data_IF_548296505092
#
_entry.id   IF_548296505092
#
_cell.length_a   1.000
_cell.length_b   1.000
_cell.length_c   1.000
_cell.angle_alpha   90.00
_cell.angle_beta   90.00
_cell.angle_gamma   90.00
#
_symmetry.space_group_name_H-M   'P 1'
#
loop_
_entity.id
_entity.type
_entity.pdbx_description
1 polymer ?
#
# COMPACT_ATOMS: atom_id res chain seq x y z
N UNK A 1 -5.01 -20.26 -4.68
CA UNK A 1 -5.80 -19.36 -4.52
C UNK A 1 -6.42 -19.48 -3.19
N UNK A 2 -6.52 -20.57 -3.02
CA UNK A 2 -7.26 -21.22 -1.65
C UNK A 2 -6.37 -20.96 -0.67
N UNK A 3 -4.84 -21.37 -0.42
CA UNK A 3 -3.94 -20.82 0.20
C UNK A 3 -3.86 -19.46 0.77
N UNK A 4 -3.94 -18.54 -0.59
CA UNK A 4 -3.80 -17.00 0.07
C UNK A 4 -5.15 -16.62 0.41
N UNK A 5 -6.16 -17.13 0.78
CA UNK A 5 -7.24 -16.89 1.14
C UNK A 5 -7.77 -16.99 2.78
N UNK A 6 -6.64 -18.34 2.86
CA UNK A 6 -6.17 -18.84 4.23
C UNK A 6 -5.85 -18.35 4.94
N UNK A 7 -4.49 -17.99 3.99
CA UNK A 7 -3.15 -16.84 4.60
C UNK A 7 -3.97 -15.64 5.13
N UNK A 8 -4.78 -14.84 4.53
CA UNK A 8 -5.12 -13.80 4.62
C UNK A 8 -6.37 -13.37 6.13
N UNK A 9 -6.79 -15.00 5.80
CA UNK A 9 -8.20 -14.87 7.21
C UNK A 9 -7.30 -15.33 8.67
N UNK A 10 -6.37 -15.91 8.29
CA UNK A 10 -5.33 -16.28 9.32
C UNK A 10 -4.68 -14.92 10.41
N UNK A 11 -4.23 -14.41 9.20
CA UNK A 11 -3.63 -13.19 9.24
C UNK A 11 -4.47 -11.81 10.19
N UNK A 12 -5.78 -11.92 9.64
CA UNK A 12 -6.68 -10.85 10.25
C UNK A 12 -7.26 -11.33 11.40
N UNK A 13 -7.21 -12.50 11.73
CA UNK A 13 -7.90 -13.16 13.32
C UNK A 13 -6.65 -13.15 14.20
N UNK A 14 -4.98 -12.87 13.66
CA UNK A 14 -4.43 -12.82 14.34
C UNK A 14 -3.88 -11.25 14.66
N UNK A 15 -4.15 -10.65 14.41
CA UNK A 15 -4.32 -8.83 14.39
C UNK A 15 -5.50 -8.32 15.38
N UNK A 16 -4.52 -7.75 16.78
CA UNK A 16 -4.45 -7.43 17.81
C UNK A 16 -4.56 -6.26 17.74
N UNK A 17 -5.81 -5.30 17.57
CA UNK A 17 -5.99 -3.59 17.94
C UNK A 17 -6.40 -3.47 19.23
N UNK A 18 -5.69 -2.21 19.82
CA UNK A 18 -6.57 -1.42 20.61
C UNK A 18 -7.45 -0.67 20.44
N UNK A 19 -8.83 -0.53 21.63
CA UNK A 19 -9.94 0.14 21.25
C UNK A 19 -9.34 1.23 20.53
N UNK A 20 -8.27 2.18 21.15
CA UNK A 20 -8.24 3.27 20.06
C UNK A 20 -7.80 3.06 19.13
N UNK A 21 -6.94 2.04 18.77
CA UNK A 21 -6.40 1.79 16.79
C UNK A 21 -7.44 1.48 16.36
N UNK A 22 -8.87 0.65 16.93
CA UNK A 22 -10.11 0.38 16.28
C UNK A 22 -10.37 1.83 15.97
N UNK A 23 -10.73 2.54 16.83
CA UNK A 23 -11.42 3.64 16.72
C UNK A 23 -10.76 4.83 15.56
N UNK A 24 -9.62 4.75 15.49
CA UNK A 24 -8.70 5.36 14.31
C UNK A 24 -8.61 5.10 13.14
N UNK A 25 -8.57 3.63 12.87
CA UNK A 25 -8.29 2.47 11.46
C UNK A 25 -9.99 2.47 11.48
N UNK A 26 -10.80 2.10 12.09
CA UNK A 26 -12.33 1.91 11.82
C UNK A 26 -12.93 1.39 10.35
N UNK A 27 -12.61 2.82 9.90
CA UNK A 27 -13.23 2.93 7.93
C UNK A 27 -12.24 1.86 7.36
N UNK A 28 -11.15 2.00 7.73
CA UNK A 28 -10.19 1.30 6.66
C UNK A 28 -10.21 -0.52 7.26
N UNK A 29 -10.79 -0.42 8.50
CA UNK A 29 -11.24 -1.97 9.07
C UNK A 29 -12.08 -2.73 8.07
N UNK A 30 -13.09 -1.43 8.15
CA UNK A 30 -14.46 -2.28 7.67
C UNK A 30 -14.39 -2.33 6.13
N UNK A 31 -13.03 -1.18 5.33
CA UNK A 31 -12.72 -1.51 3.85
C UNK A 31 -12.10 -2.83 4.03
N UNK A 32 -10.99 -3.28 5.00
CA UNK A 32 -10.38 -4.54 4.35
C UNK A 32 -10.95 -5.79 4.90
N UNK A 33 -12.11 -5.88 5.90
CA UNK A 33 -12.82 -6.91 5.63
C UNK A 33 -14.50 -6.97 5.01
N UNK A 34 -14.60 -6.02 4.23
CA UNK A 34 -15.61 -6.12 2.88
C UNK A 34 -14.54 -6.49 2.03
N UNK A 35 -12.97 -6.58 1.37
CA UNK A 35 -12.62 -6.83 0.81
C UNK A 35 -12.03 -8.52 0.79
N UNK A 36 -12.07 -8.88 1.99
CA UNK A 36 -12.09 -10.15 2.16
C UNK A 36 -12.67 -10.74 2.56
N UNK A 37 -13.79 -10.21 2.38
CA UNK A 37 -15.50 -11.00 2.45
C UNK A 37 -15.78 -11.32 0.59
N UNK A 38 -15.59 -10.05 -0.04
CA UNK A 38 -15.70 -10.47 -1.47
C UNK A 38 -14.70 -11.27 -2.18
N UNK A 39 -13.41 -12.11 -1.43
CA UNK A 39 -12.43 -12.69 -1.55
C UNK A 39 -13.14 -13.89 -1.44
N UNK A 40 -13.50 -14.23 -0.27
CA UNK A 40 -14.50 -15.25 0.20
C UNK A 40 -15.62 -15.64 -1.04
N UNK A 41 -16.11 -14.85 -0.97
CA UNK A 41 -17.46 -14.96 -2.22
C UNK A 41 -17.08 -15.02 -3.28
N UNK A 42 -15.85 -14.86 -3.60
CA UNK A 42 -15.19 -15.02 -5.15
C UNK A 42 -16.41 -14.02 -6.22
N UNK A 43 -16.54 -12.51 -5.28
CA UNK A 43 -16.76 -11.39 -6.07
C UNK A 43 -16.11 -10.57 -6.69
N UNK A 44 -15.92 -10.10 -7.43
CA UNK A 44 -15.35 -9.25 -8.30
C UNK A 44 -16.57 -7.93 -8.78
N UNK A 45 -15.50 -6.85 -8.22
CA UNK A 45 -16.30 -5.41 -8.77
C UNK A 45 -15.08 -4.60 -9.85
N UNK A 46 -16.29 -4.06 -10.60
CA UNK A 46 -15.89 -3.99 -11.57
C UNK A 46 -16.33 -2.38 -11.66
N UNK A 47 -15.15 -1.05 -11.75
CA UNK A 47 -16.21 0.67 -11.62
C UNK A 47 -16.03 1.21 -12.78
N UNK A 48 -17.36 1.30 -13.22
CA UNK A 48 -16.84 2.56 -14.63
C UNK A 48 -17.62 4.31 -13.96
N UNK A 49 -16.00 4.46 -14.03
CA UNK A 49 -15.78 6.20 -13.81
C UNK A 49 -15.60 6.76 -15.07
N UNK A 50 -15.60 8.29 -14.73
CA UNK A 50 -15.73 9.24 -15.53
C UNK A 50 -16.48 10.31 -15.81
N UNK A 51 -16.53 11.53 -16.15
CA UNK A 51 -17.04 12.48 -16.24
C UNK A 51 -18.69 12.77 -16.54
N UNK A 52 -19.14 13.41 -16.05
CA UNK A 52 -20.54 13.38 -15.96
C UNK A 52 -21.17 13.53 -17.70
N UNK A 53 -22.29 12.79 -17.93
CA UNK A 53 -22.82 12.63 -19.28
C UNK A 53 -22.22 11.94 -20.20
N UNK A 54 -20.73 11.35 -19.92
CA UNK A 54 -20.23 10.60 -21.14
C UNK A 54 -20.94 9.01 -21.41
N UNK A 55 -21.72 8.94 -20.53
CA UNK A 55 -22.48 7.74 -20.59
C UNK A 55 -22.37 6.53 -19.99
N UNK A 56 -21.80 6.42 -18.93
CA UNK A 56 -21.27 5.39 -17.37
C UNK A 56 -22.67 4.50 -17.45
N UNK A 57 -23.47 4.75 -17.03
CA UNK A 57 -24.93 4.25 -16.37
C UNK A 57 -25.76 3.99 -17.71
N UNK A 58 -25.37 4.62 -18.89
CA UNK A 58 -25.66 3.80 -20.46
C UNK A 58 -24.54 2.87 -20.70
N UNK A 59 -24.01 2.61 -20.67
CA UNK A 59 -22.97 1.49 -20.95
C UNK A 59 -22.80 0.60 -19.91
N UNK A 60 -23.43 0.61 -18.63
CA UNK A 60 -23.94 -0.37 -17.53
C UNK A 60 -24.90 -1.26 -17.72
N UNK A 61 -25.78 -0.33 -18.57
CA UNK A 61 -27.52 -0.95 -19.01
C UNK A 61 -27.05 -1.51 -20.56
N UNK A 62 -26.28 -1.41 -21.19
CA UNK A 62 -25.73 -1.95 -22.16
C UNK A 62 -24.90 -3.20 -22.36
N UNK A 63 -24.22 -3.43 -21.05
CA UNK A 63 -23.47 -4.50 -20.87
C UNK A 63 -24.46 -5.55 -20.04
N UNK A 64 -25.06 -5.30 -19.30
CA UNK A 64 -26.50 -6.35 -18.41
C UNK A 64 -27.50 -6.57 -19.58
N UNK A 65 -27.86 -5.79 -21.13
CA UNK A 65 -28.36 -5.84 -21.84
C UNK A 65 -29.74 -5.70 -21.34
N UNK A 66 -30.06 -5.11 -19.80
CA UNK A 66 -31.49 -4.24 -19.48
C UNK A 66 -31.53 -2.50 -18.79
N UNK A 67 -32.68 -2.10 -18.92
CA UNK A 67 -32.25 -0.50 -18.64
C UNK A 67 -32.53 -0.14 -16.88
N UNK A 68 -31.24 -0.85 -15.96
CA UNK A 68 -31.64 -1.10 -14.68
C UNK A 68 -31.13 0.37 -14.05
N UNK A 69 -30.10 1.23 -14.42
CA UNK A 69 -29.90 2.19 -13.98
C UNK A 69 -30.33 3.20 -14.75
N UNK A 70 -31.09 4.70 -13.75
CA UNK A 70 -31.66 5.55 -14.20
C UNK A 70 -30.66 6.65 -15.59
N UNK A 71 -30.84 6.41 -16.29
CA UNK A 71 -30.03 7.56 -17.45
C UNK A 71 -30.81 8.91 -17.96
N UNK A 72 -30.79 9.84 -16.75
CA UNK A 72 -31.07 11.08 -17.13
C UNK A 72 -30.44 11.87 -17.56
N UNK A 73 -30.76 12.38 -19.03
CA UNK A 73 -29.99 13.83 -19.51
C UNK A 73 -30.02 15.09 -19.32
N UNK A 74 -30.65 15.27 -17.76
CA UNK A 74 -30.60 16.54 -16.91
C UNK A 74 -29.50 15.52 -15.91
N UNK A 75 -28.15 16.55 -15.82
CA UNK A 75 -27.61 16.50 -15.10
C UNK A 75 -27.15 15.78 -13.85
N UNK A 76 -26.51 14.92 -13.41
CA UNK A 76 -26.02 14.14 -12.40
C UNK A 76 -26.90 13.57 -11.43
N UNK A 77 -27.92 12.20 -12.31
CA UNK A 77 -28.79 11.09 -11.61
C UNK A 77 -27.85 10.24 -10.80
N UNK A 78 -26.56 9.98 -10.71
CA UNK A 78 -25.86 9.03 -9.96
C UNK A 78 -24.95 9.92 -8.97
N UNK A 79 -25.60 9.99 -7.48
CA UNK A 79 -25.42 10.54 -6.35
C UNK A 79 -24.56 9.49 -5.50
N UNK A 80 -24.89 8.21 -5.86
CA UNK A 80 -24.66 7.12 -4.95
C UNK A 80 -23.70 6.29 -5.68
N UNK A 81 -22.99 5.37 -4.72
CA UNK A 81 -22.46 4.58 -6.11
C UNK A 81 -23.71 3.32 -5.50
N UNK A 82 -24.02 3.00 -7.19
CA UNK A 82 -24.88 1.22 -7.48
C UNK A 82 -24.24 0.36 -8.23
N UNK A 83 -24.15 -0.99 -7.26
CA UNK A 83 -23.55 -1.44 -7.78
C UNK A 83 -24.75 -2.81 -8.28
N UNK A 84 -24.68 -3.33 -9.85
CA UNK A 84 -25.54 -4.01 -10.47
C UNK A 84 -24.99 -5.46 -10.69
N UNK A 85 -25.61 -6.40 -10.45
CA UNK A 85 -24.58 -7.73 -11.25
C UNK A 85 -24.75 -7.90 -12.82
N UNK A 86 -23.79 -8.27 -13.04
CA UNK A 86 -23.39 -8.75 -14.60
C UNK A 86 -23.84 -10.10 -14.68
N UNK A 87 -24.86 -10.08 -15.12
CA UNK A 87 -25.68 -11.34 -15.81
C UNK A 87 -24.35 -12.28 -16.62
N UNK A 88 -23.14 -12.44 -16.37
CA UNK A 88 -21.94 -13.31 -16.73
C UNK A 88 -21.48 -14.23 -16.51
N UNK A 89 -21.27 -15.49 -16.89
CA UNK A 89 -20.35 -16.47 -16.15
C UNK A 89 -18.67 -16.45 -16.52
N UNK A 90 -18.18 -16.47 -15.66
CA UNK A 90 -17.10 -16.95 -15.59
C UNK A 90 -16.47 -17.59 -14.68
N UNK A 91 -15.44 -18.39 -15.07
CA UNK A 91 -15.35 -19.57 -14.32
C UNK A 91 -14.22 -18.92 -13.14
N UNK A 92 -14.67 -19.40 -12.17
CA UNK A 92 -13.89 -19.83 -10.65
C UNK A 92 -14.14 -18.20 -9.96
N UNK A 93 -15.36 -17.27 -10.79
CA UNK A 93 -15.57 -16.03 -10.05
C UNK A 93 -17.38 -16.49 -10.26
N UNK A 94 -17.88 -16.24 -8.64
CA UNK A 94 -19.73 -16.38 -8.54
C UNK A 94 -20.45 -15.08 -9.05
N UNK A 95 -19.83 -14.13 -9.06
CA UNK A 95 -20.08 -13.08 -9.22
C UNK A 95 -19.36 -11.78 -9.43
N UNK A 96 -20.01 -11.13 -10.67
CA UNK A 96 -19.18 -10.10 -11.33
C UNK A 96 -20.12 -8.55 -10.84
N UNK A 97 -19.80 -7.37 -10.28
CA UNK A 97 -20.69 -6.58 -10.17
C UNK A 97 -20.03 -5.44 -11.29
N UNK A 98 -20.81 -4.58 -11.40
CA UNK A 98 -20.46 -3.42 -12.18
C UNK A 98 -21.00 -2.47 -11.02
N UNK A 99 -19.73 -1.34 -11.07
CA UNK A 99 -20.57 0.14 -10.01
C UNK A 99 -20.68 1.27 -10.56
N UNK A 100 -21.67 1.81 -10.93
CA UNK A 100 -21.88 3.35 -11.31
C UNK A 100 -21.44 4.20 -9.81
N UNK A 101 -20.79 5.11 -10.52
CA UNK A 101 -19.71 6.33 -9.76
C UNK A 101 -20.05 7.69 -9.98
N UNK A 102 -20.29 8.82 -9.19
CA UNK A 102 -20.55 10.08 -9.57
C UNK A 102 -19.69 10.60 -10.34
N UNK A 103 -20.00 11.22 -11.56
CA UNK A 103 -19.22 12.38 -12.55
C UNK A 103 -18.14 13.09 -11.33
N UNK A 104 -16.71 12.81 -12.11
CA UNK A 104 -15.61 13.57 -11.56
C UNK A 104 -15.73 15.00 -11.77
N UNK A 105 -16.25 15.70 -12.63
CA UNK A 105 -16.09 17.30 -12.95
C UNK A 105 -17.46 17.82 -11.82
N UNK A 106 -18.18 17.44 -11.36
CA UNK A 106 -19.22 17.98 -10.49
C UNK A 106 -18.35 18.47 -9.13
N UNK A 107 -17.06 17.72 -9.20
CA UNK A 107 -16.45 18.24 -7.97
C UNK A 107 -15.27 18.92 -7.91
N UNK A 108 -14.30 19.82 -7.25
CA UNK A 108 -13.13 20.47 -7.40
C UNK A 108 -12.08 19.43 -7.23
N UNK A 109 -11.12 19.72 -7.93
CA UNK A 109 -9.76 18.92 -8.05
C UNK A 109 -9.29 18.30 -6.84
N UNK A 110 -8.91 18.67 -5.52
CA UNK A 110 -8.85 17.67 -4.26
C UNK A 110 -9.99 16.55 -4.33
N UNK A 111 -11.40 17.34 -4.85
CA UNK A 111 -12.46 16.07 -4.13
C UNK A 111 -12.23 14.97 -5.38
N UNK A 112 -11.86 15.39 -6.74
CA UNK A 112 -11.51 14.34 -7.52
C UNK A 112 -10.73 13.29 -7.56
N UNK A 113 -9.45 13.92 -6.99
CA UNK A 113 -8.30 12.90 -6.45
C UNK A 113 -8.76 11.89 -4.94
N UNK A 114 -9.87 12.54 -4.35
CA UNK A 114 -10.07 11.64 -3.21
C UNK A 114 -11.06 10.58 -3.85
N UNK A 115 -11.99 10.60 -4.63
CA UNK A 115 -13.11 10.25 -5.43
C UNK A 115 -12.84 9.13 -6.38
N UNK A 116 -11.37 9.30 -7.12
CA UNK A 116 -10.79 8.35 -7.84
C UNK A 116 -9.97 7.26 -7.26
N UNK A 117 -9.48 8.01 -6.18
CA UNK A 117 -8.56 7.48 -5.26
C UNK A 117 -9.65 6.05 -4.30
N UNK A 118 -11.02 6.40 -3.81
CA UNK A 118 -11.94 6.09 -3.32
C UNK A 118 -12.57 4.99 -4.55
N UNK A 119 -12.89 5.08 -5.51
CA UNK A 119 -13.26 4.30 -6.67
C UNK A 119 -12.19 3.13 -6.69
N UNK A 120 -11.02 3.38 -6.94
CA UNK A 120 -9.70 2.73 -7.26
C UNK A 120 -9.41 1.72 -6.09
N UNK A 121 -9.95 2.00 -5.14
CA UNK A 121 -9.97 1.29 -3.66
C UNK A 121 -10.98 0.30 -3.05
N UNK A 122 -12.22 0.91 -3.78
CA UNK A 122 -13.66 -0.11 -3.83
C UNK A 122 -13.51 -1.28 -5.17
N UNK A 123 -12.95 -1.20 -6.25
CA UNK A 123 -12.88 -1.82 -7.65
C UNK A 123 -11.47 -2.76 -7.79
N UNK A 124 -12.10 -3.86 -8.23
CA UNK A 124 -10.50 -4.82 -8.64
C UNK A 124 -10.38 -4.66 -10.29
N UNK A 125 -11.26 -3.70 -10.79
CA UNK A 125 -10.69 -3.17 -12.25
C UNK A 125 -11.90 -2.29 -12.50
N UNK A 126 -10.92 -1.13 -12.94
CA UNK A 126 -11.79 0.18 -13.62
C UNK A 126 -11.68 0.31 -15.03
N UNK A 127 -13.14 1.01 -14.89
CA UNK A 127 -12.99 1.42 -16.90
C UNK A 127 -13.08 2.86 -16.59
N UNK A 128 -12.65 3.21 -16.77
CA UNK A 128 -12.85 5.08 -17.43
C UNK A 128 -13.40 5.39 -18.75
N UNK A 129 -14.55 5.61 -18.79
CA UNK A 129 -15.04 5.93 -19.92
C UNK A 129 -15.37 7.52 -20.08
N UNK A 130 -14.87 7.99 -21.49
CA UNK A 130 -14.24 9.23 -21.93
C UNK A 130 -15.82 9.00 -23.55
N UNK A 131 -16.07 10.01 -23.84
CA UNK A 131 -16.59 10.66 -25.21
C UNK A 131 -16.38 11.47 -26.35
N UNK A 132 -15.08 12.15 -26.06
CA UNK A 132 -14.41 13.00 -26.41
C UNK A 132 -12.64 12.20 -26.52
N UNK A 133 -11.90 13.45 -26.94
CA UNK A 133 -10.47 13.73 -26.75
C UNK A 133 -10.23 14.02 -24.83
N UNK A 134 -9.09 13.52 -24.65
CA UNK A 134 -9.00 13.62 -23.19
C UNK A 134 -8.58 15.30 -22.69
N UNK A 135 -9.62 15.44 -21.85
CA UNK A 135 -9.82 16.30 -21.15
C UNK A 135 -8.54 16.78 -19.79
N UNK A 136 -8.50 17.71 -19.74
CA UNK A 136 -7.24 18.12 -18.29
C UNK A 136 -8.17 17.17 -17.18
N UNK A 137 -9.15 17.16 -17.13
CA UNK A 137 -10.19 16.09 -15.84
C UNK A 137 -9.82 14.73 -16.06
N UNK A 138 -9.95 14.68 -16.88
CA UNK A 138 -9.56 13.05 -17.79
C UNK A 138 -8.41 12.51 -17.16
N UNK A 139 -7.47 13.56 -17.90
CA UNK A 139 -5.97 13.41 -17.59
C UNK A 139 -5.09 12.72 -15.90
N UNK A 140 -5.79 13.97 -15.39
CA UNK A 140 -5.94 14.24 -13.78
C UNK A 140 -6.30 12.81 -13.33
N UNK A 141 -7.38 12.18 -13.55
CA UNK A 141 -8.31 11.21 -13.20
C UNK A 141 -7.59 9.51 -13.80
N UNK A 142 -7.21 9.88 -14.87
CA UNK A 142 -6.02 8.81 -15.90
C UNK A 142 -5.08 8.76 -14.50
N UNK A 143 -3.94 9.81 -14.19
CA UNK A 143 -2.68 9.61 -13.76
C UNK A 143 -3.25 9.24 -12.31
N UNK A 144 -4.31 9.50 -11.40
CA UNK A 144 -4.28 9.27 -10.73
C UNK A 144 -5.33 7.53 -10.47
N UNK A 145 -5.78 7.32 -11.46
CA UNK A 145 -6.41 5.61 -11.48
C UNK A 145 -4.79 4.74 -11.87
N UNK A 146 -4.07 5.74 -12.88
CA UNK A 146 -2.81 4.66 -12.85
C UNK A 146 -2.20 4.93 -11.56
N UNK A 147 -1.62 5.68 -10.57
CA UNK A 147 -0.86 5.65 -9.67
C UNK A 147 -1.28 4.87 -8.70
N UNK A 148 -2.24 4.21 -8.49
CA UNK A 148 -3.45 3.42 -7.76
C UNK A 148 -2.76 2.19 -8.11
N UNK A 149 -2.65 1.70 -9.34
CA UNK A 149 -1.79 0.51 -9.88
C UNK A 149 -2.95 -0.87 -10.07
N UNK A 150 -4.54 -0.05 -10.36
CA UNK A 150 -5.21 -0.68 -10.43
C UNK A 150 -5.59 -1.43 -12.08
N UNK A 151 -5.92 -2.44 -12.72
CA UNK A 151 -6.27 -2.78 -13.66
C UNK A 151 -7.32 -1.36 -14.16
N UNK A 152 -6.78 -0.97 -15.67
CA UNK A 152 -7.63 0.00 -16.24
C UNK A 152 -7.88 -0.18 -17.64
N UNK A 153 -9.08 0.13 -18.32
CA UNK A 153 -9.61 0.08 -19.10
C UNK A 153 -10.26 0.95 -19.90
N UNK A 154 -9.61 1.90 -21.05
CA UNK A 154 -10.16 3.25 -21.25
C UNK A 154 -11.20 2.45 -22.13
N UNK A 155 -12.50 3.62 -22.29
CA UNK A 155 -13.39 3.02 -22.98
C UNK A 155 -13.76 4.46 -23.90
N UNK A 156 -13.54 4.63 -25.08
CA UNK A 156 -14.12 5.39 -25.81
C UNK A 156 -16.08 5.33 -26.36
N UNK A 157 -16.81 6.24 -25.92
CA UNK A 157 -18.14 6.18 -25.97
C UNK A 157 -18.68 6.73 -26.51
N UNK A 158 -20.26 6.72 -27.31
CA UNK A 158 -20.75 7.32 -28.20
C UNK A 158 -19.71 7.15 -29.59
N UNK A 159 -19.31 6.40 -30.08
CA UNK A 159 -18.89 6.32 -31.35
C UNK A 159 -19.78 6.64 -32.19
N UNK A 160 -20.81 6.65 -32.20
CA UNK A 160 -22.27 6.62 -33.46
C UNK A 160 -22.05 8.35 -33.69
N UNK A 161 -21.45 9.28 -32.99
CA UNK A 161 -21.64 10.55 -33.15
C UNK A 161 -20.88 11.49 -33.80
N UNK A 162 -19.23 10.01 -34.17
CA UNK A 162 -18.53 10.32 -35.08
C UNK A 162 -18.58 10.07 -36.31
N UNK A 163 -18.08 10.49 -37.61
CA UNK A 163 -17.67 10.35 -38.86
C UNK A 163 -16.63 9.25 -38.75
N UNK A 164 -16.72 8.32 -39.62
CA UNK A 164 -15.21 7.17 -39.58
C UNK A 164 -14.20 7.52 -39.33
N UNK A 165 -13.77 8.52 -40.15
CA UNK A 165 -12.48 9.40 -40.53
C UNK A 165 -11.95 9.97 -39.30
N UNK A 166 -13.00 10.95 -38.52
CA UNK A 166 -12.84 11.57 -37.23
C UNK A 166 -12.62 10.84 -35.76
N UNK A 167 -13.42 9.64 -35.84
CA UNK A 167 -12.91 8.50 -35.14
C UNK A 167 -12.15 7.77 -34.77
N UNK A 168 -11.10 8.00 -36.31
CA UNK A 168 -10.07 7.24 -36.16
C UNK A 168 -8.72 7.60 -35.92
N UNK A 169 -9.18 9.81 -36.00
CA UNK A 169 -8.15 10.18 -35.81
C UNK A 169 -8.20 10.31 -34.12
N UNK A 170 -9.28 10.24 -33.60
CA UNK A 170 -10.01 10.52 -32.18
C UNK A 170 -8.93 9.61 -31.26
N UNK A 171 -9.43 8.49 -32.04
CA UNK A 171 -8.29 7.05 -31.69
C UNK A 171 -7.08 7.33 -31.41
N UNK A 172 -6.55 7.51 -32.63
CA UNK A 172 -5.48 7.82 -32.67
C UNK A 172 -4.74 8.83 -31.22
N UNK A 173 -5.41 9.89 -31.80
CA UNK A 173 -5.33 10.93 -30.63
C UNK A 173 -5.14 10.51 -28.92
N UNK A 174 -6.01 10.07 -28.56
CA UNK A 174 -6.09 9.33 -27.52
C UNK A 174 -5.23 8.24 -27.06
N UNK A 175 -4.85 7.34 -27.92
CA UNK A 175 -4.22 6.18 -28.06
C UNK A 175 -2.57 6.70 -27.92
N UNK A 176 -2.11 8.07 -28.67
CA UNK A 176 -0.85 8.56 -28.09
C UNK A 176 -0.53 8.44 -26.87
N UNK A 177 -1.37 9.07 -26.15
CA UNK A 177 -1.24 10.11 -24.58
C UNK A 177 -1.67 8.59 -23.54
N UNK A 178 -1.93 7.62 -23.88
CA UNK A 178 -2.01 6.63 -22.95
C UNK A 178 -0.47 5.62 -23.03
N UNK A 179 -0.51 5.01 -21.86
CA UNK A 179 0.56 4.06 -21.64
C UNK A 179 0.56 2.70 -22.93
N UNK A 180 1.54 2.44 -23.45
CA UNK A 180 1.42 1.71 -24.66
C UNK A 180 0.57 0.30 -24.28
N UNK A 181 0.34 -0.42 -23.46
CA UNK A 181 -0.28 -1.09 -22.66
C UNK A 181 -1.53 -1.12 -22.37
N UNK A 182 -1.85 -0.10 -21.94
CA UNK A 182 -3.73 0.36 -21.42
C UNK A 182 -4.20 -0.06 -22.76
N UNK A 183 -5.12 -1.02 -22.57
CA UNK A 183 -6.62 -1.32 -23.15
C UNK A 183 -7.21 -0.41 -23.50
N UNK A 184 -7.64 0.86 -24.86
CA UNK A 184 -8.86 1.54 -25.25
C UNK A 184 -9.20 0.67 -26.29
N UNK A 185 -10.90 0.76 -25.87
CA UNK A 185 -11.76 -0.06 -26.67
C UNK A 185 -12.84 1.12 -27.00
N UNK A 186 -13.35 0.88 -28.48
CA UNK A 186 -14.75 1.77 -28.66
C UNK A 186 -15.89 1.24 -28.77
N UNK A 187 -16.84 1.87 -28.02
CA UNK A 187 -18.09 1.42 -28.12
C UNK A 187 -19.44 2.48 -28.43
N UNK A 188 -20.57 2.16 -28.77
CA UNK A 188 -22.16 2.97 -28.58
C UNK A 188 -22.82 2.93 -27.26
N UNK A 189 -22.93 2.86 -26.43
CA UNK A 189 -23.70 2.24 -25.71
C UNK A 189 -25.36 2.70 -25.49
N UNK A 190 -25.58 3.56 -26.32
CA UNK A 190 -26.61 3.91 -26.10
C UNK A 190 -26.97 5.09 -27.49
N UNK A 191 -26.55 3.91 -28.79
CA UNK A 191 -26.08 5.11 -30.08
C UNK A 191 -28.23 5.35 -30.23
N UNK A 192 -28.21 6.26 -31.31
CA UNK A 192 -29.11 6.79 -32.17
C UNK A 192 -28.79 7.23 -33.18
N UNK A 193 -30.33 7.12 -34.30
CA UNK A 193 -29.95 6.99 -35.44
C UNK A 193 -31.84 8.10 -35.80
N UNK A 194 -31.31 8.88 -36.97
CA UNK A 194 -32.03 9.62 -37.07
C UNK A 194 -33.49 9.00 -38.24
N UNK A 195 -34.37 8.60 -38.18
CA UNK A 195 -35.37 7.92 -38.86
C UNK A 195 -36.43 9.52 -39.13
N UNK A 196 -36.82 9.30 -40.76
CA UNK A 196 -37.09 9.92 -41.26
C UNK A 196 -39.17 9.50 -41.14
N UNK A 197 -39.59 10.48 -40.37
CA UNK A 197 -41.35 9.78 -40.21
C UNK A 197 -41.81 10.39 -41.20
N UNK A 198 -43.27 9.38 -41.27
CA UNK A 198 -43.73 9.60 -42.62
C UNK A 198 -44.94 11.16 -42.90
N UNK A 199 -44.59 12.08 -41.84
CA UNK A 199 -45.04 13.29 -41.81
C UNK A 199 -43.46 13.91 -42.32
N UNK A 200 -42.93 13.36 -42.45
CA UNK A 200 -41.46 14.62 -43.22
C UNK A 200 -40.85 15.08 -42.04
N UNK A 201 -41.10 14.55 -40.84
CA UNK A 201 -40.30 14.74 -39.74
C UNK A 201 -39.11 14.31 -39.27
N UNK A 202 -37.59 14.68 -38.57
CA UNK A 202 -37.11 13.43 -38.26
C UNK A 202 -37.13 13.32 -36.64
N UNK A 203 -36.91 12.06 -36.66
CA UNK A 203 -36.99 11.46 -35.11
C UNK A 203 -36.09 10.66 -34.52
N UNK A 204 -35.10 11.22 -33.47
CA UNK A 204 -33.70 10.40 -33.00
C UNK A 204 -34.48 9.21 -32.36
N UNK A 205 -34.18 7.78 -33.05
CA UNK A 205 -34.63 6.72 -33.24
C UNK A 205 -33.58 5.75 -31.83
N UNK A 206 -33.63 5.16 -31.40
CA UNK A 206 -32.31 3.90 -30.70
C UNK A 206 -32.45 3.07 -30.95
N UNK A 207 -31.16 2.77 -31.55
CA UNK A 207 -30.42 1.88 -32.18
C UNK A 207 -29.52 0.83 -30.72
N UNK A 208 -29.57 -0.44 -31.51
CA UNK A 208 -28.90 -1.68 -30.54
C UNK A 208 -27.73 -1.36 -30.51
N UNK A 209 -27.34 -0.87 -28.98
CA UNK A 209 -26.12 -1.23 -28.27
C UNK A 209 -24.38 -1.91 -29.14
N UNK A 210 -23.53 -1.25 -29.00
CA UNK A 210 -22.27 -1.87 -29.82
C UNK A 210 -21.29 -2.11 -28.75
N UNK A 211 -21.61 -2.81 -28.03
CA UNK A 211 -20.61 -3.08 -26.69
C UNK A 211 -19.86 -4.11 -26.65
N UNK A 212 -20.31 -5.50 -27.77
CA UNK A 212 -19.30 -7.04 -28.02
C UNK A 212 -17.91 -6.29 -27.78
N UNK A 213 -17.13 -6.13 -28.22
CA UNK A 213 -15.88 -5.85 -28.29
C UNK A 213 -15.78 -5.61 -26.92
N UNK A 214 -15.90 -4.32 -26.42
CA UNK A 214 -15.70 -4.22 -24.63
C UNK A 214 -15.81 -5.75 -23.86
N UNK A 215 -17.48 -6.23 -24.31
CA UNK A 215 -18.10 -7.45 -23.73
C UNK A 215 -17.01 -8.76 -23.69
N UNK A 216 -16.47 -9.00 -24.94
CA UNK A 216 -15.54 -10.18 -25.40
C UNK A 216 -14.31 -10.04 -24.63
N UNK A 217 -13.37 -8.45 -25.02
CA UNK A 217 -12.55 -8.37 -23.96
C UNK A 217 -12.36 -8.21 -22.68
N UNK A 218 -13.51 -7.83 -21.86
CA UNK A 218 -13.39 -8.08 -20.21
C UNK A 218 -13.99 -9.71 -20.22
N UNK A 219 -14.43 -10.35 -20.40
CA UNK A 219 -14.83 -11.42 -20.50
C UNK A 219 -13.75 -12.28 -20.63
N UNK A 220 -12.48 -12.29 -21.67
CA UNK A 220 -12.00 -12.94 -21.93
C UNK A 220 -10.54 -12.29 -20.92
N UNK A 221 -10.51 -11.29 -20.36
CA UNK A 221 -9.12 -10.68 -19.13
C UNK A 221 -10.14 -11.58 -17.96
N UNK A 222 -11.16 -11.08 -16.98
CA UNK A 222 -11.81 -11.95 -16.31
C UNK A 222 -11.75 -13.47 -15.92
N UNK A 223 -11.56 -14.37 -17.50
CA UNK A 223 -11.48 -16.01 -17.37
C UNK A 223 -10.07 -16.15 -16.94
N UNK A 224 -9.05 -15.60 -17.38
CA UNK A 224 -7.47 -15.36 -17.33
C UNK A 224 -6.93 -15.24 -15.89
N UNK A 225 -7.57 -14.09 -15.44
CA UNK A 225 -7.30 -12.66 -14.11
C UNK A 225 -7.87 -12.67 -12.81
N UNK A 226 -8.94 -12.94 -13.18
CA UNK A 226 -10.31 -12.75 -12.49
C UNK A 226 -10.06 -12.75 -10.97
N UNK A 227 -9.67 -13.83 -10.82
CA UNK A 227 -9.32 -14.74 -9.42
C UNK A 227 -8.16 -13.78 -8.74
N UNK A 228 -7.31 -14.41 -9.64
CA UNK A 228 -5.62 -13.65 -9.40
C UNK A 228 -5.62 -11.88 -8.88
N UNK A 229 -6.68 -11.22 -9.83
CA UNK A 229 -7.07 -9.37 -9.43
C UNK A 229 -7.26 -9.90 -7.88
N UNK A 230 -8.93 -10.27 -7.78
CA UNK A 230 -9.09 -10.04 -6.90
C UNK A 230 -8.04 -10.55 -5.34
N UNK A 231 -7.46 -12.09 -5.62
CA UNK A 231 -6.56 -11.74 -4.59
C UNK A 231 -5.33 -10.54 -4.07
N UNK A 232 -5.53 -10.53 -5.61
CA UNK A 232 -4.26 -8.98 -5.36
C UNK A 232 -4.70 -7.86 -4.74
N UNK A 233 -5.61 -7.68 -4.92
CA UNK A 233 -6.03 -6.36 -4.22
C UNK A 233 -6.81 -6.74 -2.85
N UNK A 234 -6.94 -8.30 -2.39
CA UNK A 234 -7.31 -8.27 -1.02
C UNK A 234 -5.81 -8.08 -0.32
N UNK A 235 -4.55 -8.75 -1.17
CA UNK A 235 -3.32 -8.94 -0.47
C UNK A 235 -3.21 -7.19 -0.36
N UNK A 236 -3.19 -6.23 -0.98
CA UNK A 236 -3.10 -4.83 -1.51
C UNK A 236 -3.52 -4.15 -0.19
N UNK A 237 -4.62 -4.44 -0.06
CA UNK A 237 -5.37 -3.87 0.97
C UNK A 237 -5.22 -4.13 2.05
N UNK A 238 -4.79 -5.61 2.45
CA UNK A 238 -4.10 -5.92 3.55
C UNK A 238 -2.63 -5.06 4.30
N UNK A 239 -1.71 -5.00 3.15
CA UNK A 239 -0.57 -4.56 3.34
C UNK A 239 -0.71 -3.23 3.86
N UNK A 240 -1.60 -2.64 2.70
CA UNK A 240 -1.87 -1.10 2.79
C UNK A 240 -2.67 -1.02 4.29
N UNK A 241 -3.46 -1.67 5.28
CA UNK A 241 -4.02 -1.24 6.27
C UNK A 241 -2.91 -2.18 7.37
N UNK A 242 -2.36 -2.81 7.30
CA UNK A 242 -1.15 -3.00 8.22
C UNK A 242 0.43 -1.82 7.97
N UNK A 243 0.08 -1.35 6.97
CA UNK A 243 1.50 -0.24 6.82
C UNK A 243 1.13 1.09 7.84
N UNK A 244 -0.59 1.50 7.67
CA UNK A 244 -1.02 2.42 8.31
C UNK A 244 -1.42 1.80 9.76
N UNK A 245 -1.37 0.94 10.54
CA UNK A 245 -1.39 0.48 11.83
C UNK A 245 0.26 -0.03 12.39
N UNK A 246 1.02 0.36 11.52
CA UNK A 246 2.63 0.50 12.18
C UNK A 246 2.58 1.75 12.36
N UNK A 247 2.39 2.58 11.07
CA UNK A 247 3.00 4.24 11.30
C UNK A 247 2.25 4.44 12.76
N UNK A 248 0.77 3.97 12.61
CA UNK A 248 0.01 4.69 13.92
C UNK A 248 0.78 4.44 15.06
N UNK A 249 1.32 3.22 15.40
CA UNK A 249 2.04 2.74 16.39
C UNK A 249 3.68 3.60 17.19
N UNK A 250 4.12 3.76 15.55
CA UNK A 250 5.21 4.46 15.26
C UNK A 250 5.14 5.74 16.43
N UNK A 251 3.96 6.39 15.46
CA UNK A 251 3.62 7.87 16.28
C UNK A 251 3.25 8.06 17.47
N UNK A 252 2.34 6.87 17.98
CA UNK A 252 1.53 6.52 19.48
C UNK A 252 2.90 6.31 19.97
N UNK A 253 3.80 5.68 20.12
CA UNK A 253 5.14 5.20 21.05
C UNK A 253 5.95 6.23 21.09
N UNK A 254 6.73 7.16 19.93
CA UNK A 254 7.45 7.63 19.58
C UNK A 254 8.03 8.11 21.05
N UNK A 255 7.38 8.95 21.51
CA UNK A 255 8.00 9.43 22.81
C UNK A 255 8.44 8.28 24.29
N UNK A 256 7.50 7.15 24.45
CA UNK A 256 8.07 6.24 24.97
C UNK A 256 9.01 5.68 24.78
N UNK A 257 9.31 4.99 22.98
CA UNK A 257 10.37 4.28 22.89
C UNK A 257 11.61 5.18 22.72
N UNK A 258 11.63 6.35 22.55
CA UNK A 258 13.00 7.22 22.69
C UNK A 258 13.26 7.44 24.63
N UNK A 259 12.20 7.28 24.95
CA UNK A 259 12.37 7.33 26.67
C UNK A 259 12.89 5.73 27.28
N UNK A 260 12.55 4.63 26.25
CA UNK A 260 13.11 3.51 26.71
C UNK A 260 14.87 3.41 26.29
N UNK A 261 15.09 4.09 25.08
CA UNK A 261 16.15 3.73 24.30
C UNK A 261 16.85 5.05 24.77
N UNK A 262 17.04 5.36 25.59
CA UNK A 262 17.74 6.51 26.45
C UNK A 262 18.21 5.91 28.08
N UNK A 263 17.18 5.34 28.81
CA UNK A 263 17.18 4.79 29.66
C UNK A 263 18.30 3.28 29.34
N UNK A 264 17.78 2.94 28.59
CA UNK A 264 18.64 1.45 28.38
C UNK A 264 20.50 2.35 27.84
N UNK A 265 20.43 3.11 27.04
CA UNK A 265 21.52 3.38 26.60
C UNK A 265 22.29 4.29 27.79
N UNK A 266 21.95 5.01 28.87
CA UNK A 266 22.37 5.49 30.16
C UNK A 266 22.85 4.22 30.61
N UNK A 267 22.07 3.16 30.87
CA UNK A 267 22.48 2.19 32.23
C UNK A 267 23.73 1.26 31.24
N UNK A 268 23.55 1.17 30.22
CA UNK A 268 24.63 0.54 29.40
C UNK A 268 26.04 1.40 29.46
N UNK A 269 25.69 2.87 29.49
CA UNK A 269 26.86 3.87 29.75
C UNK A 269 27.96 3.66 30.53
N UNK A 270 26.76 3.98 31.64
CA UNK A 270 27.38 3.49 33.26
C UNK A 270 28.12 2.34 33.56
N UNK A 271 27.04 1.39 33.00
CA UNK A 271 27.64 -0.25 33.14
C UNK A 271 29.32 -0.38 32.57
N UNK A 272 29.16 0.23 31.20
CA UNK A 272 30.87 0.09 30.31
C UNK A 272 31.86 1.05 31.12
N UNK A 273 31.12 2.57 31.59
CA UNK A 273 32.49 3.49 32.28
C UNK A 273 32.80 2.74 33.79
N UNK A 274 32.17 2.32 34.57
CA UNK A 274 32.61 1.69 36.07
C UNK A 274 33.53 0.25 35.44
N UNK A 275 33.21 -1.06 34.74
CA UNK A 275 33.35 -2.30 34.45
C UNK A 275 35.16 -2.00 34.01
N UNK A 276 35.89 -2.69 34.73
CA UNK A 276 37.29 -3.09 34.22
C UNK A 276 37.67 -4.15 33.10
N UNK A 277 36.49 -4.98 33.21
CA UNK A 277 36.63 -6.74 32.60
C UNK A 277 36.12 -6.56 31.44
N UNK A 278 36.47 -6.58 30.02
CA UNK A 278 35.95 -6.69 28.56
C UNK A 278 34.63 -7.34 28.59
N UNK A 279 35.39 -8.72 28.93
CA UNK A 279 34.04 -9.58 29.10
C UNK A 279 32.94 -9.31 29.39
N UNK A 280 33.09 -8.65 30.60
CA UNK A 280 31.46 -8.74 31.47
C UNK A 280 30.81 -6.89 30.83
N UNK A 281 31.41 -6.12 29.86
CA UNK A 281 31.25 -5.05 28.97
C UNK A 281 30.50 -5.35 27.59
N UNK A 282 31.11 -6.69 27.57
CA UNK A 282 30.32 -7.21 26.06
C UNK A 282 28.89 -8.15 26.67
N UNK A 283 29.10 -9.06 27.61
CA UNK A 283 27.99 -9.73 27.99
C UNK A 283 26.57 -8.80 28.90
N UNK A 284 27.26 -7.65 29.71
CA UNK A 284 26.15 -7.01 30.26
C UNK A 284 25.58 -6.19 29.09
N UNK A 285 26.19 -5.45 27.92
CA UNK A 285 26.36 -4.68 26.95
C UNK A 285 24.76 -5.54 26.13
N UNK A 286 25.18 -7.04 25.64
CA UNK A 286 24.17 -7.84 24.92
C UNK A 286 22.71 -8.20 25.79
N UNK A 287 22.83 -8.28 27.22
CA UNK A 287 21.52 -8.29 27.95
C UNK A 287 21.09 -7.04 28.08
N UNK A 288 21.28 -6.05 28.17
CA UNK A 288 21.11 -5.02 28.00
C UNK A 288 20.71 -4.43 26.70
N UNK A 289 20.63 -4.55 25.97
CA UNK A 289 19.96 -4.41 24.43
C UNK A 289 19.28 -5.44 23.63
N UNK A 290 19.11 -7.22 24.38
CA UNK A 290 17.82 -7.89 24.65
C UNK A 290 17.10 -7.74 25.17
N UNK A 291 17.18 -6.90 26.90
CA UNK A 291 15.80 -6.12 27.42
C UNK A 291 15.27 -5.03 26.76
N UNK A 292 16.30 -3.89 25.97
CA UNK A 292 15.52 -2.82 25.32
C UNK A 292 14.43 -3.57 23.89
N UNK A 293 15.19 -4.64 23.14
CA UNK A 293 14.36 -5.36 22.41
C UNK A 293 12.97 -5.53 22.85
N UNK A 294 12.96 -6.29 23.77
CA UNK A 294 11.82 -7.20 24.48
C UNK A 294 10.81 -6.09 25.07
N UNK A 295 11.90 -5.20 25.61
CA UNK A 295 10.47 -4.17 26.18
C UNK A 295 9.92 -3.04 24.51
N UNK A 296 10.83 -2.55 23.91
CA UNK A 296 10.24 -2.40 22.79
C UNK A 296 9.26 -2.74 21.86
N UNK A 297 9.70 -4.22 21.60
CA UNK A 297 8.87 -5.56 21.22
C UNK A 297 7.15 -5.42 21.98
N UNK A 298 7.24 -5.46 23.33
CA UNK A 298 5.89 -5.13 23.83
C UNK A 298 5.42 -4.01 23.30
N UNK A 299 6.30 -2.83 23.93
CA UNK A 299 5.94 -1.35 23.52
C UNK A 299 4.93 -1.28 22.52
N UNK A 300 5.56 -1.86 20.93
CA UNK A 300 4.61 -2.34 20.10
C UNK A 300 3.34 -2.78 19.52
N UNK A 301 3.27 -3.95 20.47
CA UNK A 301 1.99 -4.65 20.79
C UNK A 301 2.66 -6.22 20.05
N UNK A 302 3.83 -6.71 19.80
CA UNK A 302 4.68 -7.63 19.09
C UNK A 302 5.41 -8.52 19.88
N UNK A 303 5.36 -8.89 21.33
CA UNK A 303 5.76 -9.55 21.88
C UNK A 303 6.66 -10.57 21.74
N UNK A 304 8.09 -10.26 21.85
CA UNK A 304 9.02 -11.57 21.59
C UNK A 304 9.76 -11.98 22.70
N UNK A 305 9.50 -13.07 22.53
CA UNK A 305 11.35 -13.94 23.86
C UNK A 305 12.95 -13.72 23.78
N UNK A 306 12.89 -13.75 25.06
CA UNK A 306 14.25 -12.91 24.66
C UNK A 306 15.11 -13.79 23.94
N UNK A 307 14.81 -15.21 23.53
CA UNK A 307 15.15 -16.00 22.54
C UNK A 307 15.44 -15.29 21.18
N UNK A 308 14.38 -14.85 20.55
CA UNK A 308 13.87 -14.21 19.52
C UNK A 308 14.45 -13.23 19.37
N UNK A 309 14.45 -12.00 20.60
CA UNK A 309 15.39 -11.17 20.46
C UNK A 309 16.60 -11.30 20.20
N UNK A 310 17.18 -12.38 20.67
CA UNK A 310 19.06 -12.33 20.59
C UNK A 310 19.23 -12.51 18.94
N UNK A 311 18.26 -13.10 18.66
CA UNK A 311 18.47 -13.72 17.32
C UNK A 311 18.22 -12.44 16.29
N UNK A 312 17.44 -11.59 16.77
CA UNK A 312 16.99 -10.35 16.03
C UNK A 312 18.44 -9.60 16.04
N UNK A 313 18.61 -9.13 17.36
CA UNK A 313 19.92 -9.02 17.41
C UNK A 313 21.24 -9.42 16.81
N UNK A 314 21.11 -10.39 16.42
CA UNK A 314 22.06 -10.99 15.88
C UNK A 314 22.49 -10.96 14.33
N UNK A 315 21.31 -10.64 13.83
CA UNK A 315 21.12 -10.36 12.42
C UNK A 315 21.43 -9.17 12.17
N UNK A 316 20.89 -7.87 13.14
CA UNK A 316 21.70 -6.73 13.05
C UNK A 316 22.82 -6.53 12.89
N UNK A 317 23.06 -7.43 13.86
CA UNK A 317 25.25 -6.92 14.43
C UNK A 317 25.67 -7.30 12.99
N UNK A 318 25.36 -7.77 11.69
CA UNK A 318 26.71 -7.00 10.46
C UNK A 318 26.61 -6.04 10.18
N UNK A 319 25.43 -5.27 10.34
CA UNK A 319 25.38 -3.71 9.91
C UNK A 319 26.23 -3.31 11.09
N UNK A 320 26.55 -3.26 12.47
CA UNK A 320 27.16 -2.87 13.11
C UNK A 320 28.47 -3.24 13.74
N UNK A 321 28.71 -4.30 12.85
CA UNK A 321 30.59 -4.34 12.80
C UNK A 321 31.30 -3.11 12.99
N UNK A 322 31.69 -2.69 12.36
CA UNK A 322 32.65 -1.44 12.12
C UNK A 322 32.31 -0.92 13.95
N UNK A 323 31.42 -0.66 14.63
CA UNK A 323 31.06 0.06 15.83
C UNK A 323 31.10 -0.71 16.80
N UNK A 324 31.40 -2.44 16.25
CA UNK A 324 31.66 -2.90 17.78
C UNK A 324 33.31 -3.19 17.43
N UNK A 325 33.98 -2.83 16.55
CA UNK A 325 35.82 -3.41 16.50
C UNK A 325 36.04 -2.15 16.74
N UNK A 326 35.50 -0.58 16.98
CA UNK A 326 35.82 0.71 17.62
C UNK A 326 35.56 0.57 18.99
N UNK A 327 34.53 0.16 19.93
CA UNK A 327 34.18 -0.56 21.02
C UNK A 327 35.32 -1.59 21.66
N UNK A 328 35.93 -2.18 21.35
CA UNK A 328 36.64 -3.41 21.50
C UNK A 328 37.97 -2.38 21.61
N UNK A 329 38.13 -2.01 20.51
CA UNK A 329 39.68 -1.06 20.57
C UNK A 329 39.63 -0.44 21.93
N UNK A 330 38.93 0.45 22.24
CA UNK A 330 38.94 1.53 23.42
C UNK A 330 38.62 0.81 24.41
N UNK A 331 38.14 -0.47 24.35
CA UNK A 331 38.00 -1.38 25.42
C UNK A 331 39.55 -1.85 26.06
N UNK A 332 40.36 -2.23 24.72
CA UNK A 332 41.38 -2.58 25.13
C UNK A 332 42.53 -1.53 25.81
N UNK A 333 42.61 -0.61 24.72
CA UNK A 333 42.87 0.86 25.37
C UNK A 333 43.00 0.89 27.23
N UNK A 334 41.53 1.18 27.31
CA UNK A 334 41.43 1.45 28.64
C UNK A 334 42.23 0.38 29.69
N UNK A 335 41.85 -0.66 29.16
CA UNK A 335 42.50 -1.62 30.09
C UNK A 335 44.42 -1.82 30.21
N UNK A 336 44.60 -1.48 29.26
CA UNK A 336 46.28 -0.86 29.16
C UNK A 336 46.35 0.36 29.83
N UNK A 337 45.66 1.34 29.81
CA UNK A 337 46.13 2.22 30.62
C UNK A 337 45.69 2.34 32.01
N UNK A 338 44.77 0.87 32.59
CA UNK A 338 44.75 0.92 33.76
C UNK A 338 45.77 0.04 34.17
N UNK A 339 46.42 -0.99 33.73
CA UNK A 339 47.26 -1.79 34.30
C UNK A 339 48.47 -0.80 34.02
N UNK A 340 49.01 0.63 33.94
CA UNK A 340 50.07 1.28 34.33
C UNK A 340 49.53 2.03 35.42
N UNK A 341 48.29 2.15 36.22
CA UNK A 341 48.12 3.04 37.26
C UNK A 341 48.97 2.53 38.56
N UNK A 342 49.49 1.00 38.87
CA UNK A 342 50.42 0.52 39.87
C UNK A 342 51.82 1.07 39.44
N UNK A 343 52.22 1.23 38.44
CA UNK A 343 53.53 1.53 37.96
C UNK A 343 53.55 3.46 38.17
N UNK A 344 52.64 3.98 38.22
CA UNK A 344 52.45 5.41 37.81
C UNK A 344 52.21 5.93 39.21
N UNK A 345 52.28 5.27 40.40
CA UNK A 345 51.56 5.54 41.75
C UNK A 345 50.46 6.45 41.97
N UNK A 346 49.35 6.08 40.99
CA UNK A 346 48.27 6.77 41.27
C UNK A 346 47.71 8.05 39.75
N UNK A 347 48.93 8.07 39.58
CA UNK A 347 48.69 9.50 38.42
C UNK A 347 48.05 9.03 36.98
N UNK A 348 47.90 7.78 36.79
CA UNK A 348 47.55 7.44 35.31
C UNK A 348 46.06 7.11 35.22
N UNK A 349 45.40 6.88 36.29
CA UNK A 349 43.68 7.53 36.29
C UNK A 349 43.30 8.31 35.26
N UNK A 350 43.70 9.44 35.45
CA UNK A 350 43.47 10.92 34.57
C UNK A 350 43.41 10.25 33.09
N UNK A 351 44.82 9.68 32.54
CA UNK A 351 44.54 9.61 31.09
C UNK A 351 43.21 8.56 30.68
N UNK A 352 43.32 7.84 31.37
CA UNK A 352 42.58 6.69 31.52
C UNK A 352 40.76 7.57 31.28
N UNK A 353 40.05 8.25 32.16
CA UNK A 353 39.12 9.14 32.03
C UNK A 353 38.74 9.62 30.47
N UNK A 354 39.22 10.08 30.50
CA UNK A 354 38.63 10.55 28.43
C UNK A 354 38.29 9.41 27.45
N UNK A 355 38.93 8.31 27.73
CA UNK A 355 38.79 6.89 27.31
C UNK A 355 37.90 6.68 27.78
N UNK A 356 37.64 6.18 28.98
CA UNK A 356 35.75 6.00 29.37
C UNK A 356 34.90 6.81 29.38
N UNK A 357 35.00 7.85 28.84
CA UNK A 357 33.73 8.98 28.01
C UNK A 357 33.42 8.71 27.08
N UNK A 358 34.87 8.18 26.24
CA UNK A 358 34.76 7.84 24.80
C UNK A 358 33.72 6.84 24.76
N UNK A 359 34.04 5.62 25.21
CA UNK A 359 33.46 4.45 25.46
C UNK A 359 31.71 4.58 25.87
N UNK A 360 31.70 5.70 26.81
CA UNK A 360 30.02 5.59 27.52
C UNK A 360 29.50 6.30 25.86
N UNK A 361 30.24 7.41 25.57
CA UNK A 361 29.39 8.08 24.40
C UNK A 361 29.25 7.23 23.07
N UNK A 362 30.42 6.42 23.24
CA UNK A 362 29.89 5.05 21.77
C UNK A 362 29.00 4.20 22.51
N UNK A 363 28.71 3.48 23.17
CA UNK A 363 27.65 2.64 23.84
C UNK A 363 26.56 3.22 23.82
N UNK A 364 26.03 4.48 24.45
CA UNK A 364 25.02 5.55 24.03
C UNK A 364 24.42 5.85 22.26
N UNK A 365 25.37 5.82 21.47
CA UNK A 365 25.24 5.96 20.20
C UNK A 365 24.93 4.63 19.77
N UNK A 366 25.55 3.69 20.05
CA UNK A 366 25.28 2.10 19.62
C UNK A 366 23.63 1.39 20.23
N UNK A 367 23.33 1.66 21.21
CA UNK A 367 21.87 1.61 21.76
C UNK A 367 20.83 2.24 21.55
N UNK A 368 21.21 3.51 20.80
CA UNK A 368 20.57 4.67 20.05
C UNK A 368 20.06 3.98 18.69
N UNK A 369 21.01 3.72 18.10
CA UNK A 369 21.38 3.05 16.36
C UNK A 369 20.68 1.54 16.56
N UNK A 370 21.23 0.64 17.75
CA UNK A 370 19.91 -0.39 18.16
C UNK A 370 18.61 -0.38 18.17
N UNK A 371 18.69 0.23 18.80
CA UNK A 371 16.70 0.75 19.17
C UNK A 371 16.15 1.33 17.81
N UNK A 372 16.70 2.25 17.07
CA UNK A 372 16.12 2.33 15.73
C UNK A 372 16.05 1.58 15.20
N UNK A 373 17.34 0.16 14.90
CA UNK A 373 16.93 -0.53 13.76
C UNK A 373 15.99 -1.53 14.27
N UNK A 374 16.06 -1.76 15.61
CA UNK A 374 14.82 -3.08 15.96
C UNK A 374 13.44 -2.16 15.72
N UNK A 375 13.61 -1.07 16.18
CA UNK A 375 11.64 -0.87 16.18
C UNK A 375 11.47 -0.64 14.41
N UNK A 376 12.61 -0.39 13.20
CA UNK A 376 11.87 -0.35 11.84
C UNK A 376 11.67 -1.39 11.66
N UNK A 377 13.05 -3.07 11.96
CA UNK A 377 12.69 -4.01 12.23
C UNK A 377 11.08 -5.10 12.44
N UNK A 378 11.06 -4.39 13.74
CA UNK A 378 9.82 -5.14 14.74
C UNK A 378 8.55 -5.26 13.61
N UNK A 379 8.82 -3.37 12.85
CA UNK A 379 7.70 -2.81 11.72
C UNK A 379 7.66 -3.95 10.74
N UNK A 380 8.67 -4.48 10.25
CA UNK A 380 8.68 -4.55 9.04
C UNK A 380 8.18 -6.21 8.82
N UNK A 381 7.80 -6.00 7.59
CA UNK A 381 6.59 -7.29 6.95
C UNK A 381 7.55 -8.66 7.51
N UNK A 382 7.16 -9.70 8.03
CA UNK A 382 8.19 -10.76 8.38
C UNK A 382 6.89 -12.04 8.17
N UNK A 383 7.40 -12.70 7.34
CA UNK A 383 7.17 -14.54 6.86
C UNK A 383 5.33 -14.16 6.64
N UNK A 384 4.75 -14.11 7.50
CA UNK A 384 3.40 -14.56 7.45
C UNK A 384 1.96 -12.78 7.11
N UNK A 385 3.27 -12.02 6.91
CA UNK A 385 2.33 -10.56 6.57
C UNK A 385 1.95 -10.81 5.19
N UNK A 386 0.85 -9.76 4.90
CA UNK A 386 0.38 -9.73 3.47
C UNK A 386 1.18 -9.03 2.37
N UNK A 387 2.42 -8.30 2.89
CA UNK A 387 3.57 -7.60 1.89
C UNK A 387 4.53 -8.49 1.31
N UNK A 388 4.89 -9.90 2.64
CA UNK A 388 5.91 -10.68 2.34
C UNK A 388 5.51 -11.99 1.09
N UNK A 389 3.93 -12.01 1.66
CA UNK A 389 3.24 -13.05 0.73
C UNK A 389 3.24 -12.15 -1.28
N UNK A 390 3.07 -11.03 -1.33
CA UNK A 390 2.82 -10.39 -2.42
C UNK A 390 4.12 -10.28 -2.50
N UNK A 391 5.31 -10.07 -2.14
CA UNK A 391 7.03 -10.42 -3.14
C UNK A 391 7.31 -11.76 -3.34
N UNK A 392 6.63 -12.87 -2.37
CA UNK A 392 6.76 -14.28 -2.93
C UNK A 392 6.04 -14.74 -4.14
N UNK A 393 4.53 -14.28 -4.14
CA UNK A 393 3.81 -14.24 -5.35
C UNK A 393 4.57 -13.70 -6.30
N UNK A 394 5.23 -12.77 -6.25
CA UNK A 394 6.01 -11.50 -7.32
C UNK A 394 7.03 -12.40 -8.05
N UNK A 395 7.75 -13.40 -7.04
CA UNK A 395 8.84 -14.23 -7.72
C UNK A 395 8.88 -15.01 -8.19
N UNK A 396 7.49 -15.92 -7.83
CA UNK A 396 7.00 -16.96 -8.50
C UNK A 396 5.76 -16.71 -10.18
N UNK A 397 5.29 -15.96 -10.05
CA UNK A 397 4.14 -15.53 -10.70
C UNK A 397 4.96 -14.58 -11.84
N UNK A 398 5.01 -14.56 -13.10
CA UNK A 398 5.34 -13.35 -14.15
C UNK A 398 4.29 -12.52 -14.11
N UNK A 399 2.36 -12.69 -13.94
CA UNK A 399 1.41 -11.95 -14.54
C UNK A 399 1.06 -11.12 -12.83
N UNK A 400 1.85 -11.72 -11.85
CA UNK A 400 1.97 -10.71 -10.66
C UNK A 400 3.30 -10.04 -10.49
N UNK A 401 4.07 -9.89 -10.86
CA UNK A 401 5.07 -9.23 -11.28
C UNK A 401 4.69 -8.16 -11.99
N UNK A 402 4.23 -8.69 -12.83
CA UNK A 402 3.93 -7.81 -14.12
C UNK A 402 2.72 -6.56 -13.12
N UNK A 403 1.93 -7.04 -12.74
CA UNK A 403 0.68 -6.00 -12.17
C UNK A 403 1.36 -5.52 -10.90
N UNK A 404 2.72 -5.63 -10.26
CA UNK A 404 3.39 -4.98 -9.14
C UNK A 404 4.40 -3.90 -9.75
N UNK A 405 4.63 -4.18 -11.21
CA UNK A 405 5.66 -3.36 -11.59
C UNK A 405 4.96 -1.92 -12.06
N UNK A 406 4.01 -2.09 -12.18
CA UNK A 406 2.77 -1.35 -12.28
C UNK A 406 2.18 -0.16 -11.21
N UNK A 407 2.79 -0.89 -9.52
CA UNK A 407 1.98 -0.74 -8.93
C UNK A 407 3.51 0.48 -8.28
N UNK A 408 3.22 2.01 -8.02
CA UNK A 408 4.40 2.04 -7.49
C UNK A 408 4.37 1.64 -5.81
N UNK A 409 5.23 0.45 -5.81
CA UNK A 409 5.85 0.32 -4.18
C UNK A 409 6.50 1.91 -3.76
N UNK A 410 5.33 2.34 -2.73
CA UNK A 410 6.13 3.72 -2.53
C UNK A 410 7.68 3.35 -1.75
N UNK A 411 8.39 3.63 -1.82
CA UNK A 411 10.19 3.24 -1.17
C UNK A 411 9.51 3.41 0.16
N UNK A 412 10.25 2.23 0.83
CA UNK A 412 9.89 1.89 2.05
C UNK A 412 9.98 3.63 2.81
N UNK A 413 9.18 3.60 3.94
CA UNK A 413 9.02 4.89 4.35
C UNK A 413 10.14 5.50 5.01
N UNK A 414 10.82 6.22 4.68
CA UNK A 414 12.34 6.69 5.57
C UNK A 414 11.70 7.10 6.97
N UNK A 415 12.51 6.17 7.41
CA UNK A 415 11.77 6.59 9.15
C UNK A 415 12.71 7.39 9.42
N UNK A 416 13.23 8.33 8.43
CA UNK A 416 14.36 10.02 8.90
C UNK A 416 13.24 10.63 9.80
N UNK A 417 12.35 10.40 10.84
CA UNK A 417 11.46 11.46 11.69
C UNK A 417 12.26 10.66 13.09
N UNK A 418 12.89 9.56 13.08
CA UNK A 418 13.52 9.00 14.16
C UNK A 418 14.77 9.47 15.01
N UNK A 419 15.34 9.78 13.76
CA UNK A 419 16.36 11.48 14.12
C UNK A 419 15.33 12.46 15.59
N UNK A 420 16.06 12.63 16.29
CA UNK A 420 16.57 13.83 17.44
C UNK A 420 16.74 15.17 16.33
N UNK A 421 16.10 16.00 16.70
CA UNK A 421 16.97 17.16 16.33
C UNK A 421 18.04 17.59 17.07
N UNK A 422 18.85 17.56 16.09
CA UNK A 422 20.39 17.81 17.22
C UNK A 422 19.98 19.13 17.43
N UNK A 423 19.74 19.40 18.66
CA UNK A 423 19.59 21.38 19.10
C UNK A 423 21.36 21.13 19.07
N UNK A 424 21.45 22.42 18.42
CA UNK A 424 22.53 22.99 18.91
C UNK A 424 22.83 23.91 19.79
#
# INVERSE_FOLDING_TARGET
>A
MVRCRELLNQWRRSLRLSQREQGLLGGELVQLDRQLQRLQQHTLRIAVFGRVGVGKSSLINALIGEPLLATDVAHGSTRHQQGVVWPVSIADLNRVELVDTPGIDEINAAGRARLASRVAMGADLVLLVVDSDLTRTDREALQTLLSSGKPLHVVLNRSDRWPEQELSALFNSIRSRLPGDLPLTVVAAAPRQAELQADGGVRSARTPAQVGALEQQLRSQLKREGVLLLALQALRQADKFQRTCQQLRLQQHRRSAQGLIGRYAAAKATGVAINPVLAFDLAGGMACDTALVVQLSRLYGLPLTPKAARQLLTQLSGSNALLGGIQIGLSALKQMLLLLVPISGGTSLAPAAPVAFAQAALAVHASRRTGQLVAQHLLHPSGGQPGALLQRLARRDPVVRHWLHRWPLRAPVSYTHLTLPTKA
#
